data_IF_250672998859
#
_entry.id   IF_250672998859
#
_cell.length_a   1.000
_cell.length_b   1.000
_cell.length_c   1.000
_cell.angle_alpha   90.00
_cell.angle_beta   90.00
_cell.angle_gamma   90.00
#
_symmetry.space_group_name_H-M   'P 1'
#
loop_
_entity.id
_entity.type
_entity.pdbx_description
1 polymer ?
#
# COMPACT_ATOMS: atom_id res chain seq x y z
N UNK A 1 22.38 -15.61 0.63
CA UNK A 1 21.66 -17.04 1.13
C UNK A 1 20.36 -16.69 1.78
N UNK A 2 19.79 -15.07 2.17
CA UNK A 2 18.41 -14.64 2.80
C UNK A 2 17.43 -14.95 1.84
N UNK A 3 17.19 -15.44 1.04
CA UNK A 3 16.09 -15.71 -0.28
C UNK A 3 15.07 -17.14 0.10
N UNK A 4 16.11 -17.96 0.88
CA UNK A 4 15.17 -18.97 0.62
C UNK A 4 14.43 -18.86 2.09
N UNK A 5 13.03 -19.41 1.40
CA UNK A 5 12.02 -19.36 2.73
C UNK A 5 11.12 -18.10 2.35
N UNK A 6 11.73 -16.86 2.14
CA UNK A 6 10.65 -15.69 1.55
C UNK A 6 9.55 -15.29 0.34
N UNK A 7 10.25 -16.21 -0.64
CA UNK A 7 9.56 -16.37 -1.83
C UNK A 7 10.12 -15.85 -2.99
N UNK A 8 11.22 -15.02 -3.01
CA UNK A 8 11.87 -14.59 -3.55
C UNK A 8 12.54 -15.28 -5.05
N UNK A 9 12.49 -16.76 -5.26
CA UNK A 9 12.88 -17.93 -5.72
C UNK A 9 12.42 -17.32 -6.90
N UNK A 10 11.34 -16.69 -7.26
CA UNK A 10 10.36 -16.69 -8.51
C UNK A 10 10.90 -15.49 -9.19
N UNK A 11 11.34 -14.22 -8.62
CA UNK A 11 11.49 -13.52 -9.56
C UNK A 11 13.46 -13.29 -10.01
N UNK A 12 12.95 -13.20 -11.47
CA UNK A 12 14.15 -13.10 -12.50
C UNK A 12 14.31 -11.87 -12.52
N UNK A 13 16.09 -11.92 -12.45
CA UNK A 13 16.49 -10.58 -12.26
C UNK A 13 17.89 -10.71 -13.42
N UNK A 14 17.67 -9.76 -14.05
CA UNK A 14 19.43 -9.87 -14.41
C UNK A 14 20.75 -9.53 -13.48
N UNK A 15 21.47 -10.67 -13.58
CA UNK A 15 22.39 -10.45 -12.09
C UNK A 15 23.64 -9.73 -13.04
N UNK A 16 23.67 -9.52 -14.43
CA UNK A 16 24.49 -8.89 -14.69
C UNK A 16 24.59 -6.77 -14.29
N UNK A 17 23.35 -6.74 -14.02
CA UNK A 17 23.06 -5.15 -13.86
C UNK A 17 23.00 -5.74 -11.91
N UNK A 18 22.62 -6.61 -11.69
CA UNK A 18 22.99 -6.71 -9.94
C UNK A 18 24.28 -6.75 -9.18
N UNK A 19 24.84 -7.40 -10.47
CA UNK A 19 26.66 -6.94 -9.92
C UNK A 19 27.09 -6.14 -10.27
N UNK A 20 26.64 -5.27 -11.03
CA UNK A 20 26.79 -3.44 -11.54
C UNK A 20 26.60 -3.03 -10.41
N UNK A 21 25.24 -3.12 -9.71
CA UNK A 21 24.92 -2.17 -8.61
C UNK A 21 25.58 -2.24 -7.44
N UNK A 22 26.32 -3.93 -6.93
CA UNK A 22 26.78 -4.07 -5.86
C UNK A 22 28.16 -3.44 -5.86
N UNK A 23 28.81 -3.76 -7.07
CA UNK A 23 29.88 -3.11 -7.34
C UNK A 23 30.10 -1.86 -7.14
N UNK A 24 29.20 -1.04 -7.54
CA UNK A 24 28.66 0.84 -7.00
C UNK A 24 28.28 0.74 -5.74
N UNK A 25 28.62 -0.33 -4.76
CA UNK A 25 28.47 0.19 -3.58
C UNK A 25 26.70 -0.34 -2.81
N UNK A 26 25.73 -0.37 -3.78
CA UNK A 26 24.68 -0.70 -3.41
C UNK A 26 24.55 -2.22 -2.37
N UNK A 27 23.89 -2.36 -1.45
CA UNK A 27 23.47 -3.79 -0.60
C UNK A 27 22.53 -4.62 -1.89
N UNK A 28 22.72 -5.85 -2.06
CA UNK A 28 22.39 -6.49 -2.83
C UNK A 28 20.94 -6.72 -2.63
N UNK A 29 20.18 -6.65 -1.36
CA UNK A 29 18.76 -6.77 -1.89
C UNK A 29 18.41 -5.75 -2.42
N UNK A 30 18.77 -4.17 -2.45
CA UNK A 30 18.11 -3.24 -2.80
C UNK A 30 18.77 -3.36 -4.56
N UNK A 31 19.87 -4.04 -4.74
CA UNK A 31 20.37 -4.03 -6.00
C UNK A 31 19.62 -5.06 -6.56
N UNK A 32 19.03 -6.10 -6.20
CA UNK A 32 17.76 -6.84 -6.66
C UNK A 32 16.75 -6.43 -7.05
N UNK A 33 16.51 -5.58 -5.88
CA UNK A 33 14.78 -4.83 -5.86
C UNK A 33 14.63 -3.90 -7.77
N UNK A 34 16.13 -3.48 -7.68
CA UNK A 34 16.20 -2.03 -8.69
C UNK A 34 16.31 -2.92 -10.02
N UNK A 35 17.56 -4.08 -10.24
CA UNK A 35 17.45 -5.10 -11.15
C UNK A 35 16.15 -5.37 -11.62
N UNK A 36 14.92 -5.81 -10.69
CA UNK A 36 14.06 -6.51 -10.79
C UNK A 36 13.02 -5.10 -11.30
N UNK A 37 12.75 -4.18 -10.93
CA UNK A 37 12.62 -2.51 -11.40
C UNK A 37 12.65 -2.37 -12.26
N UNK A 38 13.72 -2.37 -12.99
CA UNK A 38 14.31 -2.08 -14.20
C UNK A 38 14.72 -3.00 -15.26
N UNK A 39 14.46 -3.83 -14.98
CA UNK A 39 14.01 -4.91 -16.26
C UNK A 39 13.23 -5.70 -16.71
N UNK A 40 12.06 -4.45 -16.84
CA UNK A 40 11.01 -4.45 -17.64
C UNK A 40 10.44 -4.33 -18.99
N UNK A 41 10.14 -4.94 -19.63
CA UNK A 41 10.21 -4.70 -21.05
C UNK A 41 10.02 -3.17 -21.70
N UNK A 42 10.59 -2.40 -22.96
CA UNK A 42 10.52 -1.06 -22.92
C UNK A 42 9.77 -0.12 -22.73
N UNK A 43 9.85 1.39 -22.27
CA UNK A 43 9.16 2.27 -22.68
C UNK A 43 9.80 2.35 -24.21
N UNK A 44 8.42 2.78 -24.99
CA UNK A 44 8.64 3.29 -26.38
C UNK A 44 8.92 4.88 -26.24
N UNK A 45 9.98 4.99 -26.42
CA UNK A 45 10.12 6.55 -26.26
C UNK A 45 10.88 7.23 -28.10
N UNK A 46 10.05 8.65 -28.33
CA UNK A 46 10.40 9.07 -29.65
C UNK A 46 11.97 8.79 -29.61
N UNK A 47 12.81 8.32 -31.04
CA UNK A 47 14.34 8.14 -31.10
C UNK A 47 14.84 9.38 -30.25
N UNK A 48 14.60 10.87 -30.67
CA UNK A 48 15.02 11.90 -30.11
C UNK A 48 15.03 12.19 -28.65
N UNK A 49 14.13 11.71 -28.03
CA UNK A 49 14.08 11.76 -26.77
C UNK A 49 14.88 10.53 -26.05
N UNK A 50 15.21 9.33 -26.66
CA UNK A 50 15.78 8.38 -26.10
C UNK A 50 17.40 9.10 -26.30
N UNK A 51 17.28 9.67 -27.16
CA UNK A 51 18.86 10.07 -27.95
C UNK A 51 19.42 10.76 -26.76
N UNK A 52 18.56 11.39 -26.48
CA UNK A 52 18.90 12.99 -25.22
C UNK A 52 18.92 12.24 -24.11
N UNK A 53 17.97 11.22 -23.50
CA UNK A 53 18.35 10.51 -22.41
C UNK A 53 19.81 10.00 -22.62
N UNK A 54 20.05 9.03 -23.45
CA UNK A 54 21.43 8.76 -23.39
C UNK A 54 22.66 9.63 -23.50
N UNK A 55 22.78 10.83 -24.30
CA UNK A 55 23.64 11.82 -24.62
C UNK A 55 24.44 12.09 -23.06
N UNK A 56 23.70 12.31 -22.38
CA UNK A 56 23.73 12.75 -20.95
C UNK A 56 23.71 13.84 -20.87
N UNK A 57 24.10 14.61 -21.85
CA UNK A 57 23.87 16.09 -22.48
C UNK A 57 23.14 17.19 -22.52
N UNK A 58 23.40 18.36 -22.65
CA UNK A 58 22.57 19.56 -23.05
C UNK A 58 21.52 19.71 -24.33
N UNK A 59 20.31 19.29 -24.27
CA UNK A 59 19.80 20.42 -25.50
C UNK A 59 19.44 21.60 -25.61
N UNK A 60 20.39 22.37 -26.28
CA UNK A 60 19.77 23.33 -26.71
C UNK A 60 18.63 23.44 -27.70
N UNK A 61 17.29 23.99 -27.11
CA UNK A 61 16.09 24.33 -27.96
C UNK A 61 15.46 22.91 -28.58
N UNK A 62 13.77 22.91 -28.40
CA UNK A 62 12.80 23.87 -28.20
C UNK A 62 11.77 24.21 -27.11
N UNK A 63 11.99 24.96 -26.57
CA UNK A 63 11.00 25.63 -25.44
C UNK A 63 10.77 25.28 -24.18
N UNK A 64 12.06 25.12 -23.81
CA UNK A 64 12.46 25.15 -22.35
C UNK A 64 13.65 24.84 -21.86
N UNK A 65 14.94 25.42 -21.73
CA UNK A 65 16.33 25.23 -21.93
C UNK A 65 16.15 24.57 -20.50
N UNK A 66 16.17 23.32 -20.06
CA UNK A 66 16.82 22.84 -18.96
C UNK A 66 17.75 21.67 -19.19
N UNK A 67 19.31 21.54 -18.52
CA UNK A 67 20.11 20.50 -18.65
C UNK A 67 19.47 19.02 -18.39
N UNK A 68 19.66 17.84 -19.42
CA UNK A 68 18.82 16.59 -18.59
C UNK A 68 19.79 16.22 -17.64
N UNK A 69 19.32 15.80 -16.85
CA UNK A 69 19.96 15.06 -15.16
C UNK A 69 20.56 14.17 -15.52
N UNK A 70 21.40 13.87 -14.95
CA UNK A 70 22.29 12.43 -15.70
C UNK A 70 21.75 10.97 -14.95
N UNK A 71 20.54 11.39 -13.95
CA UNK A 71 19.71 10.35 -13.81
C UNK A 71 18.47 10.17 -14.58
N UNK A 72 18.49 10.83 -15.45
CA UNK A 72 16.89 11.45 -16.24
C UNK A 72 16.52 9.64 -16.67
N UNK A 73 16.97 9.18 -17.46
CA UNK A 73 17.34 7.81 -17.94
C UNK A 73 16.21 6.81 -16.89
N UNK A 74 17.25 6.80 -15.36
CA UNK A 74 16.73 5.83 -14.56
C UNK A 74 15.41 6.54 -13.66
N UNK A 75 14.97 7.71 -13.65
CA UNK A 75 14.21 8.59 -13.31
C UNK A 75 12.44 8.10 -14.15
N UNK A 76 13.29 7.84 -15.34
CA UNK A 76 11.63 7.74 -16.60
C UNK A 76 11.80 6.17 -16.25
N UNK A 77 12.40 5.06 -16.28
CA UNK A 77 12.16 3.96 -16.04
C UNK A 77 11.36 3.60 -14.40
N UNK A 78 12.24 3.77 -13.46
CA UNK A 78 11.59 3.90 -12.10
C UNK A 78 10.15 4.54 -11.96
N UNK A 79 9.82 5.93 -12.29
CA UNK A 79 8.45 6.63 -12.51
C UNK A 79 7.53 5.28 -12.83
N UNK A 80 7.91 4.98 -13.78
CA UNK A 80 6.92 3.86 -14.95
C UNK A 80 6.74 2.30 -14.07
N UNK A 81 7.84 1.97 -13.40
CA UNK A 81 7.15 0.35 -12.39
C UNK A 81 6.38 1.29 -10.93
N UNK A 82 4.76 0.44 -11.21
CA UNK A 82 4.04 0.55 -10.11
C UNK A 82 3.73 -0.87 -9.24
N UNK A 83 4.76 -0.67 -8.39
CA UNK A 83 4.32 -1.66 -7.41
C UNK A 83 3.43 -1.59 -6.36
N UNK A 84 2.69 -1.94 -5.09
CA UNK A 84 2.19 -1.72 -4.24
C UNK A 84 2.71 -1.23 -3.49
N UNK A 85 3.92 -1.40 -3.18
CA UNK A 85 4.99 -0.35 -2.02
C UNK A 85 6.06 -0.11 -2.90
N UNK A 86 6.66 1.30 -3.29
CA UNK A 86 7.90 1.95 -4.11
C UNK A 86 8.65 2.76 -2.96
N UNK A 87 9.48 1.66 -3.17
CA UNK A 87 11.05 2.84 -2.61
C UNK A 87 11.47 3.88 -3.73
N UNK A 88 11.45 4.98 -2.95
CA UNK A 88 11.69 6.22 -3.71
C UNK A 88 13.13 6.41 -2.94
N UNK A 89 14.23 6.55 -4.31
CA UNK A 89 15.75 6.87 -4.02
C UNK A 89 15.83 8.30 -3.62
N UNK A 90 16.93 8.77 -3.19
CA UNK A 90 16.70 10.40 -2.83
C UNK A 90 16.98 11.35 -3.93
N UNK A 91 16.35 12.56 -3.46
CA UNK A 91 16.62 13.30 -5.26
C UNK A 91 17.72 14.49 -5.20
N UNK A 92 18.12 14.70 -5.99
CA UNK A 92 19.08 15.78 -6.18
C UNK A 92 18.89 17.28 -5.03
N UNK A 93 17.49 17.35 -4.47
CA UNK A 93 16.75 18.75 -4.36
C UNK A 93 16.83 17.76 -2.85
N UNK A 94 17.53 17.47 -2.03
CA UNK A 94 17.66 17.04 -1.15
C UNK A 94 16.40 16.53 0.27
N UNK A 95 15.62 15.31 -0.50
CA UNK A 95 14.69 14.54 -0.17
C UNK A 95 15.55 13.55 -0.33
N UNK A 96 15.89 12.70 1.27
CA UNK A 96 15.88 11.58 1.68
C UNK A 96 15.22 10.18 0.85
N UNK A 97 15.74 9.16 1.01
CA UNK A 97 15.19 8.00 0.98
C UNK A 97 13.63 7.77 1.86
N UNK A 98 12.19 7.46 0.49
CA UNK A 98 11.40 7.32 0.69
C UNK A 98 10.59 6.22 0.37
N UNK A 99 9.09 5.79 1.23
CA UNK A 99 8.42 4.71 0.76
C UNK A 99 6.98 5.25 0.79
N UNK A 100 6.48 4.90 -0.83
CA UNK A 100 5.09 5.33 -1.51
C UNK A 100 4.52 4.38 -0.95
N UNK A 101 3.33 4.47 0.06
CA UNK A 101 2.23 3.25 0.09
C UNK A 101 1.23 3.58 -0.69
N UNK A 102 0.74 2.90 -1.45
CA UNK A 102 -0.33 2.67 -3.08
C UNK A 102 -0.94 1.81 -3.01
N UNK A 103 -1.78 0.80 -2.14
CA UNK A 103 -2.87 0.05 -2.19
C UNK A 103 -3.86 0.52 -1.78
N UNK A 104 -4.26 1.45 -1.57
CA UNK A 104 -5.66 2.16 -1.09
C UNK A 104 -6.32 2.85 -2.03
N UNK A 105 -7.41 2.31 -2.13
CA UNK A 105 -8.33 2.87 -2.88
C UNK A 105 -8.61 4.27 -2.35
N UNK A 106 -9.70 5.28 -2.95
CA UNK A 106 -9.79 6.64 -2.78
C UNK A 106 -10.77 6.51 -2.40
N UNK A 107 -11.71 7.33 -1.46
CA UNK A 107 -12.39 7.24 -0.65
C UNK A 107 -13.78 8.61 -0.83
N UNK A 108 -15.27 8.49 -0.66
CA UNK A 108 -15.89 9.64 -1.20
C UNK A 108 -15.85 10.92 -0.60
N UNK A 109 -15.33 10.71 0.89
CA UNK A 109 -15.13 12.31 1.50
C UNK A 109 -14.03 12.35 2.13
N UNK A 110 -13.18 13.12 2.27
CA UNK A 110 -12.08 13.92 2.72
C UNK A 110 -11.65 13.44 3.82
N UNK A 111 -12.73 13.02 5.24
CA UNK A 111 -12.58 12.15 6.20
C UNK A 111 -12.09 11.39 6.08
N UNK A 112 -12.80 10.40 5.13
CA UNK A 112 -12.71 9.12 4.83
C UNK A 112 -11.52 8.62 4.27
N UNK A 113 -10.61 9.71 3.43
CA UNK A 113 -9.29 9.83 2.99
C UNK A 113 -8.36 9.96 3.78
N UNK A 114 -8.93 11.41 4.93
CA UNK A 114 -7.46 11.66 5.93
C UNK A 114 -7.39 10.49 7.03
N UNK A 115 -8.98 9.85 7.49
CA UNK A 115 -8.48 8.90 8.38
C UNK A 115 -7.64 7.66 7.80
N UNK A 116 -7.97 7.28 6.93
CA UNK A 116 -6.68 6.19 5.99
C UNK A 116 -5.06 6.36 6.51
N UNK A 117 -4.86 8.10 5.84
CA UNK A 117 -3.56 8.63 6.10
C UNK A 117 -3.12 8.61 7.04
N UNK A 118 -3.51 9.14 8.54
CA UNK A 118 -3.60 9.39 9.92
C UNK A 118 -3.45 8.02 10.19
N UNK A 119 -4.49 7.05 10.11
CA UNK A 119 -3.95 5.29 10.56
C UNK A 119 -2.75 4.74 9.87
N UNK A 120 -2.60 5.27 8.82
CA UNK A 120 -0.93 4.15 7.43
C UNK A 120 0.15 5.03 8.66
N UNK A 121 0.02 6.16 8.88
CA UNK A 121 0.91 7.20 9.11
C UNK A 121 1.17 6.95 10.68
N UNK A 122 0.25 7.03 11.58
CA UNK A 122 -0.15 6.53 13.19
C UNK A 122 0.78 5.00 13.10
N UNK A 123 0.14 3.99 12.19
CA UNK A 123 0.46 2.58 12.39
C UNK A 123 1.99 2.08 12.06
N UNK A 124 2.79 3.00 10.87
CA UNK A 124 3.85 2.89 10.27
C UNK A 124 4.73 3.45 11.84
N UNK A 125 4.32 4.62 12.38
CA UNK A 125 5.08 5.08 13.46
C UNK A 125 5.35 3.91 14.60
N UNK A 126 4.00 3.98 15.03
CA UNK A 126 3.67 2.73 16.02
C UNK A 126 5.05 1.90 15.54
N UNK A 127 4.86 0.66 14.40
CA UNK A 127 5.57 -0.25 14.59
C UNK A 127 7.19 -0.28 14.25
N UNK A 128 7.58 1.11 14.11
CA UNK A 128 8.91 1.49 14.07
C UNK A 128 9.61 1.67 15.59
N UNK A 129 8.50 2.45 16.34
CA UNK A 129 8.88 2.68 17.06
C UNK A 129 9.13 1.23 18.69
N UNK A 130 8.16 0.06 18.29
CA UNK A 130 8.01 -0.54 19.15
C UNK A 130 8.74 -1.89 18.16
N UNK A 131 9.63 -1.78 17.45
CA UNK A 131 10.39 -2.81 16.38
C UNK A 131 9.53 -3.57 16.28
N UNK A 132 8.38 -3.68 16.01
CA UNK A 132 7.37 -4.99 15.29
C UNK A 132 7.54 -4.99 14.15
N UNK A 133 7.74 -6.88 14.03
CA UNK A 133 7.94 -7.50 12.99
C UNK A 133 6.93 -8.41 12.67
N UNK A 134 6.38 -7.32 11.40
CA UNK A 134 4.96 -8.37 10.58
C UNK A 134 5.78 -9.08 9.17
N UNK A 135 6.32 -8.97 9.09
CA UNK A 135 6.58 -9.83 7.78
C UNK A 135 6.51 -11.13 7.38
N UNK A 136 5.92 -11.01 6.59
CA UNK A 136 4.61 -12.56 5.74
C UNK A 136 5.91 -12.61 4.77
N UNK A 137 6.55 -14.15 4.28
CA UNK A 137 7.02 -14.53 3.08
C UNK A 137 5.75 -14.12 1.97
N UNK A 138 6.72 -13.54 1.11
CA UNK A 138 5.99 -13.34 0.22
C UNK A 138 4.80 -13.87 -0.84
N UNK A 139 5.38 -15.41 -0.99
CA UNK A 139 3.99 -16.08 -2.00
C UNK A 139 2.53 -15.91 -1.15
N UNK A 140 2.77 -15.97 0.32
CA UNK A 140 1.28 -15.20 1.16
C UNK A 140 0.71 -14.40 1.13
N UNK A 141 2.37 -12.83 0.86
CA UNK A 141 1.38 -11.68 0.34
C UNK A 141 0.89 -11.46 -0.92
N UNK A 142 0.84 -12.28 -1.87
CA UNK A 142 0.38 -12.35 -3.18
C UNK A 142 -0.87 -13.32 -2.98
N UNK A 143 -0.65 -14.42 -2.31
CA UNK A 143 -2.23 -14.97 -1.70
C UNK A 143 -3.16 -14.08 -1.32
N UNK A 144 -2.84 -12.87 -0.21
CA UNK A 144 -3.26 -11.79 0.55
C UNK A 144 -3.98 -10.81 -0.42
N UNK A 145 -2.99 -11.12 -1.89
CA UNK A 145 -3.42 -9.72 -3.21
C UNK A 145 -5.08 -10.45 -3.66
N UNK A 146 -4.58 -12.00 -3.65
CA UNK A 146 -5.65 -13.08 -4.78
C UNK A 146 -6.88 -12.73 -3.18
N UNK A 147 -6.60 -12.87 -2.04
CA UNK A 147 -8.14 -12.81 -1.08
C UNK A 147 -7.90 -11.46 -0.90
N UNK A 148 -8.18 -10.63 -1.45
CA UNK A 148 -8.59 -9.10 -1.09
C UNK A 148 -9.70 -8.58 -2.27
N UNK A 149 -9.22 -8.96 -3.50
CA UNK A 149 -10.55 -8.79 -4.39
C UNK A 149 -11.81 -9.60 -4.64
N UNK A 150 -12.51 -10.55 -3.69
CA UNK A 150 -13.79 -10.79 -3.93
C UNK A 150 -14.36 -9.84 -3.00
N UNK A 151 -16.04 -9.90 -3.55
CA UNK A 151 -16.91 -8.87 -3.09
C UNK A 151 -17.13 -9.12 -1.67
N UNK A 152 -17.00 -7.91 -0.69
CA UNK A 152 -17.08 -8.34 0.65
C UNK A 152 -16.13 -8.84 1.41
N UNK A 153 -14.75 -8.90 0.79
CA UNK A 153 -13.63 -9.82 1.17
C UNK A 153 -13.35 -9.42 2.81
N UNK A 154 -13.37 -8.14 3.16
CA UNK A 154 -12.90 -6.87 4.39
C UNK A 154 -14.01 -8.11 5.36
N UNK A 155 -15.06 -8.41 5.39
CA UNK A 155 -15.84 -9.40 6.14
C UNK A 155 -15.31 -10.70 6.46
N UNK A 156 -15.22 -11.56 5.50
CA UNK A 156 -15.19 -12.45 5.62
C UNK A 156 -13.84 -13.96 4.87
N UNK A 157 -13.29 -12.83 4.20
CA UNK A 157 -11.87 -13.80 3.69
C UNK A 157 -11.27 -13.12 4.96
N UNK A 158 -9.64 -13.94 5.25
CA UNK A 158 -8.80 -14.27 5.74
C UNK A 158 -7.15 -14.14 5.40
N UNK A 159 -6.53 -13.65 5.83
CA UNK A 159 -5.73 -12.81 5.14
C UNK A 159 -4.34 -13.82 5.92
N UNK A 160 -3.27 -13.53 5.12
CA UNK A 160 -1.52 -14.56 5.88
C UNK A 160 -0.82 -13.19 6.62
N UNK A 161 -1.28 -13.20 8.35
CA UNK A 161 -0.40 -12.78 9.11
C UNK A 161 -0.02 -13.07 9.88
N UNK A 162 1.40 -12.59 10.54
CA UNK A 162 2.53 -13.02 11.75
C UNK A 162 1.70 -12.68 12.82
N UNK A 163 1.69 -13.66 13.49
CA UNK A 163 1.44 -13.96 14.52
C UNK A 163 2.42 -14.69 15.57
N UNK A 164 2.73 -13.49 16.64
CA UNK A 164 3.90 -13.81 17.52
C UNK A 164 5.22 -14.20 17.20
N UNK A 165 6.25 -14.69 17.69
CA UNK A 165 7.18 -15.01 17.61
C UNK A 165 7.69 -16.70 16.58
N UNK A 166 8.14 -16.31 15.78
CA UNK A 166 8.11 -17.50 14.82
C UNK A 166 9.53 -18.44 15.53
N UNK A 167 9.36 -19.64 15.12
CA UNK A 167 10.21 -20.90 15.22
C UNK A 167 11.45 -20.29 14.55
N UNK A 168 12.90 -21.49 14.69
CA UNK A 168 13.63 -21.41 13.98
C UNK A 168 14.26 -22.66 14.05
N UNK A 169 14.84 -22.86 12.20
CA UNK A 169 15.15 -24.37 11.83
C UNK A 169 16.61 -24.65 11.64
N UNK A 170 17.21 -25.36 11.94
CA UNK A 170 18.42 -25.74 11.07
C UNK A 170 18.85 -26.39 9.79
N UNK A 171 19.18 -25.53 8.92
CA UNK A 171 19.49 -26.35 7.31
C UNK A 171 20.95 -25.74 7.12
N UNK A 172 21.68 -27.06 7.19
CA UNK A 172 23.31 -26.98 7.14
C UNK A 172 24.17 -26.08 7.78
N UNK A 173 23.51 -26.51 9.34
CA UNK A 173 24.12 -25.55 10.34
C UNK A 173 24.01 -24.06 10.70
N UNK A 174 23.19 -23.50 9.54
CA UNK A 174 22.70 -22.01 9.35
C UNK A 174 21.12 -22.25 10.25
N UNK A 175 20.86 -21.25 11.49
CA UNK A 175 19.52 -21.03 11.79
C UNK A 175 18.49 -19.94 11.03
N UNK A 176 17.94 -20.63 10.99
CA UNK A 176 17.03 -19.63 10.15
C UNK A 176 14.97 -19.34 10.72
N UNK A 177 14.64 -18.41 11.05
CA UNK A 177 13.71 -18.32 11.77
C UNK A 177 12.86 -18.42 10.64
N UNK A 178 11.45 -18.87 10.70
CA UNK A 178 10.43 -19.35 10.23
C UNK A 178 9.63 -18.48 11.10
N UNK A 179 8.99 -17.23 10.26
CA UNK A 179 7.73 -16.40 10.56
C UNK A 179 5.86 -17.49 11.14
N UNK A 180 6.10 -17.33 12.67
CA UNK A 180 4.80 -17.85 12.52
C UNK A 180 3.50 -17.14 12.25
N UNK A 181 3.00 -17.59 11.14
CA UNK A 181 1.92 -16.83 10.18
C UNK A 181 0.61 -18.01 10.28
N UNK A 182 -0.44 -17.03 10.50
CA UNK A 182 -2.16 -17.57 10.61
C UNK A 182 -2.25 -16.73 9.67
N UNK A 183 -3.90 -17.35 9.62
CA UNK A 183 -5.07 -16.42 8.20
C UNK A 183 -5.90 -15.78 9.74
N UNK A 184 -6.03 -14.57 9.57
CA UNK A 184 -6.90 -13.78 10.72
C UNK A 184 -7.88 -13.03 9.69
N UNK A 185 -8.83 -12.86 9.87
CA UNK A 185 -9.82 -11.63 9.47
C UNK A 185 -9.50 -10.23 9.62
N UNK A 186 -10.06 -9.28 8.57
CA UNK A 186 -9.54 -7.97 9.06
C UNK A 186 -9.84 -7.35 10.31
N UNK A 187 -10.72 -7.88 10.44
CA UNK A 187 -11.18 -7.29 12.55
C UNK A 187 -10.16 -8.15 12.95
N UNK A 188 -9.44 -9.07 13.04
CA UNK A 188 -8.88 -9.55 13.77
C UNK A 188 -7.44 -8.59 13.88
N UNK A 189 -7.22 -8.82 12.68
CA UNK A 189 -6.17 -7.91 12.36
C UNK A 189 -6.17 -6.59 13.10
N UNK A 190 -7.29 -5.91 12.42
CA UNK A 190 -6.92 -4.19 12.90
C UNK A 190 -7.22 -4.17 14.45
N UNK A 191 -8.49 -4.77 15.25
CA UNK A 191 -9.22 -4.53 16.61
C UNK A 191 -8.04 -5.87 17.35
N UNK A 192 -7.83 -6.20 16.89
CA UNK A 192 -7.23 -7.38 17.85
C UNK A 192 -7.93 -9.12 17.84
N UNK A 193 -7.15 -9.95 18.49
CA UNK A 193 -7.84 -11.42 18.81
C UNK A 193 -7.18 -11.79 20.13
N UNK A 194 -7.68 -12.86 20.43
CA UNK A 194 -6.51 -13.66 21.49
C UNK A 194 -5.09 -13.65 21.31
N UNK A 195 -4.93 -13.87 20.02
CA UNK A 195 -3.52 -14.38 19.44
C UNK A 195 -2.41 -13.54 19.60
N UNK A 196 -3.68 -11.76 18.84
CA UNK A 196 -2.46 -10.77 18.75
C UNK A 196 -3.06 -9.49 18.87
N UNK A 197 -2.88 -8.61 19.07
CA UNK A 197 -2.92 -7.24 19.98
C UNK A 197 -3.99 -6.61 18.73
N UNK A 198 -3.64 -6.68 17.97
CA UNK A 198 -4.00 -5.49 16.61
C UNK A 198 -3.69 -4.77 16.41
N UNK A 199 -3.65 -3.82 15.16
CA UNK A 199 -2.84 -2.57 15.06
C UNK A 199 -3.33 -1.86 15.70
N UNK A 200 -4.61 -1.40 15.54
CA UNK A 200 -5.20 0.08 16.44
C UNK A 200 -4.70 -0.38 17.97
N UNK A 201 -5.07 -1.03 18.52
CA UNK A 201 -4.33 -0.91 19.79
C UNK A 201 -2.51 -0.96 19.79
N UNK A 202 -1.86 -1.04 18.90
CA UNK A 202 -0.95 -0.51 19.10
C UNK A 202 -0.33 0.73 18.95
N UNK A 203 -1.61 1.34 18.04
CA UNK A 203 -1.54 2.69 17.60
C UNK A 203 -1.83 3.38 19.07
N UNK A 204 -2.84 2.81 19.54
CA UNK A 204 -3.12 3.84 20.83
C UNK A 204 -2.02 3.41 22.12
N UNK A 205 -1.01 2.97 22.64
CA UNK A 205 0.04 2.88 22.68
C UNK A 205 1.00 3.25 22.24
N UNK A 206 1.19 2.99 20.99
CA UNK A 206 2.30 4.57 20.45
C UNK A 206 1.97 5.98 20.63
N UNK A 207 0.14 5.99 20.58
CA UNK A 207 -0.01 7.52 20.84
C UNK A 207 0.22 7.97 22.23
N UNK A 208 0.19 6.87 23.57
CA UNK A 208 0.27 7.50 25.10
C UNK A 208 1.55 7.34 25.25
N UNK A 209 2.81 6.33 24.70
CA UNK A 209 4.15 6.56 24.76
C UNK A 209 4.95 7.80 23.97
N UNK A 210 4.53 8.48 23.14
CA UNK A 210 4.75 9.89 22.60
C UNK A 210 4.06 10.81 23.35
N UNK A 211 3.41 10.55 24.40
CA UNK A 211 2.96 11.92 24.90
C UNK A 211 1.86 12.65 23.96
N UNK A 212 1.39 11.67 23.27
CA UNK A 212 -0.40 12.95 22.87
C UNK A 212 -0.73 12.70 24.10
N UNK A 213 -1.62 14.43 24.23
CA UNK A 213 -2.64 14.44 25.44
C UNK A 213 -3.72 13.64 24.79
N UNK A 214 -4.57 13.79 25.95
CA UNK A 214 -6.50 13.27 26.18
C UNK A 214 -6.81 13.91 24.77
N UNK A 215 -6.82 15.04 24.96
CA UNK A 215 -7.52 16.23 23.68
C UNK A 215 -7.19 15.40 22.14
N UNK A 216 -5.46 15.66 22.34
CA UNK A 216 -5.17 15.20 20.66
C UNK A 216 -5.73 13.54 20.25
N UNK A 217 -5.49 12.86 21.28
CA UNK A 217 -6.19 11.21 21.70
C UNK A 217 -7.64 11.20 21.22
N UNK A 218 -8.69 12.48 21.65
CA UNK A 218 -9.83 12.40 21.19
C UNK A 218 -10.18 12.72 20.18
N UNK A 219 -9.42 13.45 19.56
CA UNK A 219 -9.28 14.27 17.92
C UNK A 219 -8.83 12.92 17.18
N UNK A 220 -8.20 12.10 17.66
CA UNK A 220 -7.78 11.19 16.26
C UNK A 220 -8.71 9.94 16.55
N UNK A 221 -9.25 9.81 17.85
CA UNK A 221 -10.69 8.78 17.82
C UNK A 221 -11.50 8.57 16.44
N UNK A 222 -12.42 9.52 16.09
CA UNK A 222 -13.23 9.11 14.94
C UNK A 222 -12.55 8.72 14.12
N UNK A 223 -11.51 8.93 13.73
CA UNK A 223 -10.59 8.73 12.23
C UNK A 223 -10.50 6.78 12.34
N UNK A 224 -9.89 6.11 13.71
CA UNK A 224 -9.58 4.99 14.04
C UNK A 224 -11.23 4.68 14.34
N UNK A 225 -11.72 5.09 14.55
CA UNK A 225 -13.44 4.25 14.91
C UNK A 225 -13.64 4.10 13.22
N UNK A 226 -13.47 4.66 12.27
CA UNK A 226 -14.08 4.40 10.77
C UNK A 226 -13.07 3.56 10.92
N UNK A 227 -11.82 2.72 10.65
CA UNK A 227 -10.79 1.82 10.34
C UNK A 227 -11.43 0.97 11.22
N UNK A 228 -11.74 0.89 12.51
CA UNK A 228 -12.23 -0.29 13.56
C UNK A 228 -13.32 -0.66 12.70
N UNK A 229 -14.38 0.39 12.65
CA UNK A 229 -15.45 -0.19 12.38
C UNK A 229 -16.10 -0.64 10.51
N UNK A 230 -15.30 -0.21 10.35
CA UNK A 230 -15.29 -0.98 8.64
C UNK A 230 -14.34 -2.36 8.67
N UNK A 231 -13.60 -2.20 9.21
CA UNK A 231 -12.59 -3.97 9.79
C UNK A 231 -13.29 -4.88 10.66
N UNK A 232 -14.49 -4.48 11.51
CA UNK A 232 -15.28 -5.23 12.05
C UNK A 232 -16.56 -5.66 11.11
N UNK A 233 -17.07 -4.81 10.30
CA UNK A 233 -18.35 -4.58 9.48
C UNK A 233 -18.98 -4.16 9.86
N UNK A 234 -19.27 -3.16 11.21
CA UNK A 234 -19.68 -2.47 11.66
C UNK A 234 -20.42 -1.22 10.57
N UNK A 235 -19.08 -0.77 10.21
CA UNK A 235 -19.27 0.48 9.11
C UNK A 235 -19.03 0.13 7.73
N UNK A 236 -19.87 0.09 6.73
CA UNK A 236 -19.71 -0.59 5.02
C UNK A 236 -18.44 0.63 4.41
N UNK A 237 -17.90 -0.26 3.70
CA UNK A 237 -16.60 -0.20 2.92
C UNK A 237 -17.34 1.13 1.68
N UNK A 238 -17.15 1.86 1.00
CA UNK A 238 -17.44 2.69 -0.05
C UNK A 238 -18.09 1.62 -1.31
N UNK A 239 -17.35 0.74 -1.45
CA UNK A 239 -17.74 -0.35 -2.43
C UNK A 239 -18.77 -0.99 -2.04
N UNK A 240 -19.27 -1.38 -0.80
CA UNK A 240 -20.59 -2.53 -0.13
C UNK A 240 -21.78 -1.12 0.02
N UNK A 241 -21.30 0.38 -0.19
CA UNK A 241 -22.57 0.85 -0.15
C UNK A 241 -23.15 1.27 -1.52
N UNK A 242 -21.80 1.47 -2.25
CA UNK A 242 -22.61 1.77 -3.96
C UNK A 242 -22.99 0.59 -4.65
N UNK A 243 -22.65 -0.60 -4.11
CA UNK A 243 -23.03 -1.88 -4.70
C UNK A 243 -24.60 -2.01 -4.02
N UNK A 244 -25.08 -1.53 -2.61
CA UNK A 244 -26.39 -1.48 -1.96
C UNK A 244 -26.86 -0.58 -2.81
N UNK A 245 -26.74 0.72 -3.35
CA UNK A 245 -27.25 1.30 -3.53
C UNK A 245 -27.60 1.39 -4.59
N UNK A 246 -27.03 0.72 -5.70
CA UNK A 246 -27.17 -0.19 -6.99
C UNK A 246 -28.25 -1.13 -7.09
N UNK A 247 -28.23 -2.26 -6.10
CA UNK A 247 -28.98 -3.53 -6.42
C UNK A 247 -30.82 -3.02 -4.80
N UNK A 248 -31.09 -1.56 -5.01
CA UNK A 248 -31.58 -1.07 -4.30
C UNK A 248 -32.58 0.06 -5.23
N UNK A 249 -31.89 0.13 -6.28
CA UNK A 249 -32.47 1.48 -7.00
C UNK A 249 -33.48 0.71 -8.01
N UNK A 250 -35.18 1.65 -8.56
CA UNK A 250 -35.70 0.93 -8.94
C UNK A 250 -35.83 0.75 -10.48
N UNK A 251 -34.29 1.47 -11.17
CA UNK A 251 -34.54 0.97 -12.67
C UNK A 251 -33.70 -0.42 -12.66
N UNK A 252 -32.92 -0.68 -10.99
CA UNK A 252 -32.18 -1.89 -11.31
C UNK A 252 -32.71 -3.09 -11.80
N UNK A 253 -32.75 -4.17 -13.02
CA UNK A 253 -33.10 -5.11 -13.48
C UNK A 253 -32.62 -6.43 -13.04
N UNK A 254 -32.01 -6.23 -12.05
CA UNK A 254 -31.05 -7.56 -11.54
C UNK A 254 -30.48 -8.01 -12.95
N UNK A 255 -30.01 -7.66 -13.42
CA UNK A 255 -29.11 -7.93 -14.80
C UNK A 255 -27.40 -7.62 -14.82
N UNK A 256 -27.06 -7.00 -13.56
CA UNK A 256 -25.31 -6.75 -13.23
C UNK A 256 -25.39 -5.38 -14.48
N UNK A 257 -26.41 -4.54 -15.34
CA UNK A 257 -25.91 -3.85 -15.72
C UNK A 257 -26.32 -2.00 -15.11
N UNK A 258 -25.77 -1.04 -15.21
CA UNK A 258 -26.03 0.03 -14.87
C UNK A 258 -26.33 0.92 -15.49
N UNK A 259 -27.38 1.51 -15.68
CA UNK A 259 -27.82 2.17 -16.85
C UNK A 259 -26.98 3.54 -16.26
N UNK A 260 -27.74 4.70 -17.48
CA UNK A 260 -26.96 6.43 -17.14
C UNK A 260 -27.84 7.03 -15.83
N UNK A 261 -29.56 6.36 -15.80
CA UNK A 261 -30.14 6.94 -14.39
C UNK A 261 -29.96 6.62 -13.56
N UNK A 262 -28.87 4.88 -13.17
CA UNK A 262 -27.97 5.00 -11.83
C UNK A 262 -27.34 5.23 -11.83
N UNK A 263 -26.03 5.58 -12.51
CA UNK A 263 -25.02 6.66 -12.87
C UNK A 263 -25.36 7.66 -11.85
N UNK A 264 -25.96 8.63 -13.15
CA UNK A 264 -26.67 9.57 -12.70
C UNK A 264 -26.89 10.14 -10.94
N UNK A 265 -28.13 8.81 -10.63
CA UNK A 265 -28.63 9.23 -9.27
C UNK A 265 -27.42 8.76 -7.89
N UNK A 266 -26.92 8.00 -8.32
CA UNK A 266 -25.92 7.38 -7.79
C UNK A 266 -24.49 8.77 -7.46
N UNK A 267 -23.95 9.30 -8.56
CA UNK A 267 -23.33 10.40 -8.18
C UNK A 267 -24.06 11.76 -7.72
N UNK A 268 -25.09 11.88 -7.85
CA UNK A 268 -26.21 12.74 -7.65
C UNK A 268 -26.59 12.36 -5.59
N UNK A 269 -26.29 11.31 -5.20
CA UNK A 269 -26.50 10.72 -4.05
C UNK A 269 -24.65 11.10 -3.38
N UNK A 270 -23.91 10.83 -3.71
CA UNK A 270 -22.59 11.00 -3.36
C UNK A 270 -22.10 12.19 -2.99
N UNK A 271 -22.19 12.91 -4.07
CA UNK A 271 -22.71 14.80 -3.61
C UNK A 271 -23.52 15.05 -2.79
N UNK A 272 -24.43 14.80 -2.49
CA UNK A 272 -25.20 15.60 -1.10
C UNK A 272 -24.90 14.77 -0.14
N UNK A 273 -24.26 13.50 0.28
CA UNK A 273 -23.30 13.35 1.76
C UNK A 273 -22.13 13.93 1.41
N UNK A 274 -21.43 13.95 0.63
CA UNK A 274 -20.27 15.09 0.65
C UNK A 274 -20.23 16.33 1.15
N UNK A 275 -21.89 17.32 0.35
CA UNK A 275 -21.94 18.30 0.77
C UNK A 275 -22.51 18.63 2.08
N UNK A 276 -22.39 17.28 2.97
CA UNK A 276 -23.06 17.85 4.15
C UNK A 276 -24.72 17.64 4.34
N UNK A 277 -25.50 17.83 3.26
CA UNK A 277 -26.94 17.78 2.81
C UNK A 277 -27.71 16.89 2.81
N UNK A 278 -27.23 15.43 3.22
CA UNK A 278 -27.46 14.37 4.16
C UNK A 278 -26.80 13.74 5.36
N UNK A 279 -27.83 13.30 6.30
CA UNK A 279 -26.86 12.96 7.09
C UNK A 279 -26.59 11.37 6.67
N UNK A 280 -25.00 11.43 7.52
CA UNK A 280 -23.70 10.63 6.71
C UNK A 280 -23.74 9.98 7.51
N UNK A 281 -24.68 8.77 7.18
CA UNK A 281 -24.70 7.02 7.65
C UNK A 281 -23.75 6.19 7.16
N UNK A 282 -23.11 6.68 6.51
CA UNK A 282 -21.57 6.20 5.62
C UNK A 282 -20.72 6.08 7.14
N UNK A 283 -20.99 6.72 8.38
CA UNK A 283 -19.73 7.08 8.85
C UNK A 283 -20.29 6.43 10.25
N UNK A 284 -21.33 5.68 10.60
CA UNK A 284 -22.30 5.17 12.15
C UNK A 284 -22.73 4.42 12.15
#
# INVERSE_FOLDING_TARGET
EGEKGWGLEGLRVDEGVVARLVAGGVEEGVARYYAGALGRPLFVFPRAFADALCAGGEEEGRGGGGKVPPNANFEAMHKAFFPHVKLKHPTAEGEGWRVEFRPMDVQLSDFENAAYVVFVVLAARAVERFGVDWRVPLGKVWENFDRAHPRDAVRWQRFWWRVGDGGSDRVNGVERKRPNVALLTVDEIINGCQSFKGILALVEDYMTEEGFSLEEQEQMRPYLDLISGRASGRIRTAARFIRDFVMQHPEYARDSQISEGICVDLLREIRRMVDGKRGNTMFT
#
